data_IF_145434689369
#
_entry.id   IF_145434689369
#
_cell.length_a   1.000
_cell.length_b   1.000
_cell.length_c   1.000
_cell.angle_alpha   90.00
_cell.angle_beta   90.00
_cell.angle_gamma   90.00
#
_symmetry.space_group_name_H-M   'P 1'
#
loop_
_entity.id
_entity.type
_entity.pdbx_description
1 polymer ?
#
# COMPACT_ATOMS: atom_id res chain seq x y z
N UNK A 1 -0.98 17.33 -4.71
CA UNK A 1 0.28 16.62 -3.73
C UNK A 1 1.40 16.69 -3.82
N UNK A 2 2.28 17.71 -3.33
CA UNK A 2 3.73 18.08 -3.53
C UNK A 2 4.55 16.90 -3.91
N UNK A 3 4.58 16.14 -2.59
CA UNK A 3 4.89 14.57 -2.35
C UNK A 3 5.48 13.54 -3.65
N UNK A 4 3.50 13.50 -4.42
CA UNK A 4 4.00 12.59 -5.70
C UNK A 4 4.20 13.21 -6.32
N UNK A 5 4.39 15.00 -6.63
CA UNK A 5 4.86 15.83 -7.62
C UNK A 5 6.74 15.26 -7.53
N UNK A 6 7.05 15.54 -6.64
CA UNK A 6 8.95 15.19 -5.99
C UNK A 6 8.95 13.85 -6.47
N UNK A 7 8.14 12.56 -6.51
CA UNK A 7 8.30 11.60 -6.40
C UNK A 7 8.39 11.18 -7.85
N UNK A 8 7.84 11.27 -8.59
CA UNK A 8 7.57 11.30 -10.29
C UNK A 8 8.24 12.10 -10.97
N UNK A 9 8.74 13.32 -10.33
CA UNK A 9 9.73 13.82 -11.52
C UNK A 9 11.49 13.05 -11.13
N UNK A 10 11.86 13.07 -9.26
CA UNK A 10 12.40 12.30 -9.39
C UNK A 10 12.76 10.94 -10.33
N UNK A 11 11.49 9.83 -10.30
CA UNK A 11 11.81 9.10 -11.14
C UNK A 11 11.88 9.23 -12.56
N UNK A 12 11.01 10.18 -13.13
CA UNK A 12 11.44 10.81 -14.23
C UNK A 12 12.96 11.27 -14.80
N UNK A 13 13.61 11.65 -13.85
CA UNK A 13 14.98 12.12 -13.90
C UNK A 13 15.80 10.72 -13.75
N UNK A 14 15.43 9.77 -13.40
CA UNK A 14 16.13 8.45 -13.29
C UNK A 14 17.05 8.24 -11.67
N UNK A 15 16.20 9.14 -10.85
CA UNK A 15 16.79 9.42 -9.56
C UNK A 15 15.73 8.77 -8.39
N UNK A 16 15.60 7.40 -8.82
CA UNK A 16 15.15 5.70 -8.64
C UNK A 16 14.79 6.46 -6.93
N UNK A 17 16.29 6.56 -6.09
CA UNK A 17 16.54 6.30 -4.47
C UNK A 17 15.66 7.55 -3.85
N UNK A 18 15.93 8.75 -4.72
CA UNK A 18 15.31 10.07 -4.03
C UNK A 18 13.65 9.37 -3.82
N UNK A 19 12.91 8.99 -4.68
CA UNK A 19 11.46 8.87 -5.49
C UNK A 19 10.97 7.73 -4.43
N UNK A 20 12.00 6.66 -3.74
CA UNK A 20 11.70 6.00 -2.98
C UNK A 20 11.81 6.61 -1.65
N UNK A 21 12.97 7.38 -1.75
CA UNK A 21 12.95 7.62 -0.11
C UNK A 21 11.95 8.86 0.17
N UNK A 22 11.59 9.41 -0.67
CA UNK A 22 10.17 10.64 -0.30
C UNK A 22 9.19 9.86 -0.16
N UNK A 23 8.52 8.51 -0.39
CA UNK A 23 7.60 7.88 -0.72
C UNK A 23 7.75 7.30 1.11
N UNK A 24 8.91 6.64 1.26
CA UNK A 24 9.19 5.55 2.41
C UNK A 24 9.67 6.81 3.95
N UNK A 25 9.64 7.89 3.43
CA UNK A 25 10.14 9.47 4.37
C UNK A 25 8.79 9.65 4.34
N UNK A 26 7.70 10.01 3.83
CA UNK A 26 6.47 10.67 4.13
C UNK A 26 5.47 10.07 5.09
N UNK A 27 5.51 8.61 4.67
CA UNK A 27 4.68 7.42 5.37
C UNK A 27 5.57 7.63 6.62
N UNK A 28 6.80 6.84 6.72
CA UNK A 28 7.27 7.24 8.57
C UNK A 28 6.92 8.29 9.00
N UNK A 29 6.90 9.76 8.56
CA UNK A 29 6.46 10.97 9.09
C UNK A 29 5.26 10.96 9.92
N UNK A 30 4.44 10.65 8.58
CA UNK A 30 2.90 10.67 8.69
C UNK A 30 2.31 9.67 9.78
N UNK A 31 2.80 8.43 9.95
CA UNK A 31 2.48 7.39 11.32
C UNK A 31 3.10 7.91 12.41
N UNK A 32 4.27 8.56 12.29
CA UNK A 32 5.18 8.80 13.81
C UNK A 32 5.07 10.20 14.15
N UNK A 33 5.07 11.46 13.54
CA UNK A 33 4.36 12.48 13.58
C UNK A 33 3.15 13.41 13.97
N UNK A 34 2.75 13.17 12.46
CA UNK A 34 1.47 13.03 12.66
C UNK A 34 0.28 12.78 13.28
N UNK A 35 0.36 11.41 12.88
CA UNK A 35 -0.62 10.55 13.82
C UNK A 35 -0.23 10.28 15.23
N UNK A 36 0.88 10.47 15.68
CA UNK A 36 1.53 10.03 17.42
C UNK A 36 1.30 11.00 17.52
N UNK A 37 1.96 12.46 17.22
CA UNK A 37 1.32 13.96 17.43
C UNK A 37 -0.44 13.51 17.87
N UNK A 38 -0.78 13.76 16.95
CA UNK A 38 -1.97 14.01 16.91
C UNK A 38 -2.98 13.07 17.88
N UNK A 39 -2.16 12.00 18.23
CA UNK A 39 -2.89 10.87 19.74
C UNK A 39 -2.33 11.25 20.91
N UNK A 40 -0.99 12.55 21.18
CA UNK A 40 -1.19 13.12 22.14
C UNK A 40 -1.81 14.40 22.47
N UNK A 41 -2.24 15.02 21.67
CA UNK A 41 -2.78 16.25 21.33
C UNK A 41 -4.58 16.10 21.57
N UNK A 42 -4.60 14.53 21.57
CA UNK A 42 -6.64 14.22 21.92
C UNK A 42 -6.36 13.21 22.85
N UNK A 43 -6.65 13.79 23.92
CA UNK A 43 -6.24 12.88 25.11
C UNK A 43 -7.90 11.73 25.48
N UNK A 44 -8.63 12.48 24.29
CA UNK A 44 -9.94 11.72 24.83
C UNK A 44 -10.02 10.33 23.65
N UNK A 45 -9.09 10.13 23.21
CA UNK A 45 -8.46 9.46 21.58
C UNK A 45 -9.02 9.96 20.15
N UNK A 46 -8.66 9.95 19.01
CA UNK A 46 -8.66 9.80 17.74
C UNK A 46 -10.25 9.60 17.40
N UNK A 47 -11.08 10.22 17.03
CA UNK A 47 -12.44 9.81 16.55
C UNK A 47 -12.07 8.75 14.66
N UNK A 48 -12.20 7.69 15.30
CA UNK A 48 -11.85 6.77 14.15
C UNK A 48 -13.38 6.21 13.50
N UNK A 49 -13.52 6.10 12.22
CA UNK A 49 -14.85 5.59 11.67
C UNK A 49 -14.86 3.93 12.09
N UNK A 50 -15.40 3.10 12.57
CA UNK A 50 -15.83 1.50 12.64
C UNK A 50 -15.19 1.06 11.02
N UNK A 51 -15.77 1.35 9.71
CA UNK A 51 -15.30 1.45 8.66
C UNK A 51 -13.74 0.99 8.22
N UNK A 52 -12.62 2.22 9.02
CA UNK A 52 -11.62 2.04 8.75
C UNK A 52 -10.81 1.47 9.96
N UNK A 53 -10.92 1.21 11.12
CA UNK A 53 -11.05 0.21 11.88
C UNK A 53 -10.98 -1.04 11.36
N UNK A 54 -11.86 -1.23 10.96
CA UNK A 54 -12.15 -3.54 10.75
C UNK A 54 -11.84 -3.41 9.10
N UNK A 55 -11.83 -2.15 8.24
CA UNK A 55 -11.41 -2.71 7.09
C UNK A 55 -10.36 -1.94 6.34
N UNK A 56 -10.03 -0.50 6.33
CA UNK A 56 -8.66 -0.03 5.59
C UNK A 56 -7.70 0.21 6.22
N UNK A 57 -8.01 -0.34 7.40
CA UNK A 57 -6.33 -0.44 8.25
C UNK A 57 -5.93 -2.35 7.75
N UNK A 58 -6.66 -3.17 7.64
CA UNK A 58 -6.78 -4.13 7.53
C UNK A 58 -5.86 -4.06 5.98
N UNK A 59 -6.52 -3.71 4.75
CA UNK A 59 -6.07 -3.08 3.45
C UNK A 59 -4.79 -3.14 3.58
N UNK A 60 -4.37 -1.28 3.85
CA UNK A 60 -3.31 -1.19 4.47
C UNK A 60 -2.07 -1.99 5.07
N UNK A 61 -2.65 -2.59 5.72
CA UNK A 61 -1.29 -3.31 6.41
C UNK A 61 -0.89 -4.40 5.28
N UNK A 62 -2.14 -5.10 4.46
CA UNK A 62 -1.73 -5.95 3.63
C UNK A 62 -1.27 -5.25 2.29
N UNK A 63 -1.49 -4.50 1.96
CA UNK A 63 -0.45 -3.80 0.97
C UNK A 63 0.92 -3.57 1.44
N UNK A 64 0.75 -3.07 2.53
CA UNK A 64 2.36 -2.71 3.10
C UNK A 64 3.15 -3.82 3.47
N UNK A 65 2.46 -4.89 3.58
CA UNK A 65 3.51 -6.23 3.61
C UNK A 65 3.88 -7.09 2.45
N UNK A 66 2.41 -6.85 1.15
CA UNK A 66 2.77 -7.20 0.13
C UNK A 66 4.08 -5.93 -0.24
N UNK A 67 4.47 -5.19 -0.39
CA UNK A 67 5.79 -4.43 -0.57
C UNK A 67 6.95 -4.89 0.03
N UNK A 68 6.76 -5.85 1.09
CA UNK A 68 7.89 -6.07 1.92
C UNK A 68 8.49 -6.90 0.98
N UNK A 69 8.10 -8.35 -0.01
CA UNK A 69 8.76 -9.18 -0.44
C UNK A 69 9.52 -8.48 -1.79
N UNK A 70 8.88 -7.31 -2.34
CA UNK A 70 9.50 -6.59 -3.97
C UNK A 70 10.67 -5.66 -3.19
N UNK A 71 10.60 -4.89 -2.11
CA UNK A 71 11.69 -3.92 -1.31
C UNK A 71 13.30 -4.99 -1.29
N UNK A 72 12.80 -6.11 -0.69
CA UNK A 72 14.10 -7.23 0.20
C UNK A 72 14.60 -7.81 -1.45
N UNK A 73 13.60 -7.94 -2.73
CA UNK A 73 14.15 -9.11 -3.24
C UNK A 73 14.23 -8.51 -4.63
N UNK A 74 15.31 -8.51 -5.49
CA UNK A 74 15.71 -8.31 -6.80
C UNK A 74 16.38 -6.90 -6.78
N UNK A 75 17.06 -6.57 -5.83
CA UNK A 75 18.47 -5.64 -5.69
C UNK A 75 17.85 -3.81 -5.52
N UNK A 76 16.46 -3.97 -4.94
CA UNK A 76 16.30 -2.95 -4.28
C UNK A 76 15.58 -2.16 -5.54
N UNK A 77 14.97 -2.88 -6.79
CA UNK A 77 14.75 -2.41 -8.10
C UNK A 77 12.97 -2.74 -8.35
N UNK A 78 11.80 -1.92 -8.56
CA UNK A 78 11.12 -1.94 -8.82
C UNK A 78 10.78 -2.08 -10.13
N UNK A 79 10.64 -3.25 -10.88
CA UNK A 79 10.11 -3.75 -11.98
C UNK A 79 8.72 -2.80 -12.57
N UNK A 80 8.22 -2.54 -13.93
CA UNK A 80 7.49 -1.75 -14.55
C UNK A 80 5.97 -2.47 -14.59
N UNK A 81 5.79 -3.87 -14.36
CA UNK A 81 4.70 -4.63 -13.96
C UNK A 81 4.22 -4.74 -12.61
N UNK A 82 5.42 -4.64 -11.53
CA UNK A 82 5.10 -4.48 -10.09
C UNK A 82 4.45 -3.52 -9.94
N UNK A 83 5.19 -2.17 -10.67
CA UNK A 83 4.37 -0.92 -10.33
C UNK A 83 3.11 -0.47 -10.76
N UNK A 84 2.84 -1.60 -12.12
CA UNK A 84 1.11 -1.38 -12.65
C UNK A 84 0.50 -1.98 -12.31
N UNK A 85 1.12 -3.47 -11.22
CA UNK A 85 -0.07 -4.34 -9.99
C UNK A 85 -0.46 -2.96 -8.97
N UNK A 86 0.72 -2.25 -8.60
CA UNK A 86 0.32 -1.56 -7.34
C UNK A 86 -0.85 -0.03 -7.78
N UNK A 87 -0.07 0.38 -8.71
CA UNK A 87 -1.57 1.34 -9.21
C UNK A 87 -2.84 0.72 -9.57
N UNK A 88 -3.08 -0.31 -10.30
CA UNK A 88 -3.85 -1.39 -10.23
C UNK A 88 -5.26 -1.51 -9.05
N UNK A 89 -4.36 -1.86 -8.06
CA UNK A 89 -4.80 -1.89 -6.31
C UNK A 89 -4.83 -0.32 -6.41
N UNK A 90 -4.44 0.83 -6.42
CA UNK A 90 -4.57 1.90 -5.58
C UNK A 90 -5.71 2.74 -6.47
N UNK A 91 -6.23 2.56 -7.71
CA UNK A 91 -7.53 2.31 -8.78
C UNK A 91 -8.38 1.79 -8.17
N UNK A 92 -8.50 0.35 -7.64
CA UNK A 92 -9.79 -0.50 -7.26
C UNK A 92 -10.24 0.11 -5.87
N UNK A 93 -9.05 0.66 -5.24
CA UNK A 93 -9.28 1.16 -3.41
C UNK A 93 -9.95 2.87 -3.68
N UNK A 94 -9.77 3.74 -4.73
CA UNK A 94 -10.47 4.64 -5.35
C UNK A 94 -11.41 4.66 -5.59
N UNK A 95 -11.86 3.90 -6.51
CA UNK A 95 -13.52 3.37 -6.54
C UNK A 95 -14.51 2.62 -5.58
N UNK A 96 -13.24 1.97 -4.45
CA UNK A 96 -14.34 1.64 -2.85
C UNK A 96 -14.41 3.04 -2.36
N UNK A 97 -13.50 3.58 -2.44
CA UNK A 97 -13.66 5.15 -1.70
C UNK A 97 -15.16 6.35 -2.11
N UNK A 98 -14.97 5.82 -3.53
CA UNK A 98 -16.32 6.36 -4.37
C UNK A 98 -17.17 6.00 -3.94
N UNK A 99 -17.49 4.95 -3.79
CA UNK A 99 -18.90 4.41 -3.79
C UNK A 99 -18.97 4.52 -2.23
N UNK A 100 -17.85 4.45 -1.31
CA UNK A 100 -18.52 4.67 -0.08
C UNK A 100 -19.04 5.55 0.09
N UNK A 101 -18.06 7.18 -0.47
CA UNK A 101 -18.43 8.45 -0.23
C UNK A 101 -19.58 8.44 -0.39
N UNK A 102 -20.34 7.87 -1.54
CA UNK A 102 -22.05 8.53 -2.31
C UNK A 102 -22.66 7.09 -1.84
N UNK A 103 -22.78 6.29 -0.48
CA UNK A 103 -23.69 5.71 -0.43
C UNK A 103 -24.04 4.76 -1.16
N UNK A 104 -23.96 4.72 -1.99
CA UNK A 104 -24.12 3.61 -2.98
C UNK A 104 -24.85 2.35 -2.65
N UNK A 105 -25.73 1.56 -3.45
CA UNK A 105 -26.57 0.39 -3.05
C UNK A 105 -25.56 -0.46 -2.92
N UNK A 106 -24.40 -0.36 -3.84
CA UNK A 106 -23.54 -1.51 -4.69
C UNK A 106 -22.31 -1.42 -3.98
N UNK A 107 -22.40 -0.46 -2.32
CA UNK A 107 -21.09 -0.80 -1.14
C UNK A 107 -21.13 -2.10 -0.89
N UNK A 108 -22.04 -2.76 -0.43
CA UNK A 108 -21.69 -4.06 0.14
C UNK A 108 -20.99 -5.06 -0.99
N UNK A 109 -21.78 -5.18 -2.12
CA UNK A 109 -20.85 -6.00 -3.29
C UNK A 109 -19.56 -5.46 -3.71
N UNK A 110 -19.31 -4.24 -3.36
CA UNK A 110 -17.92 -3.74 -4.13
C UNK A 110 -16.83 -3.97 -2.77
N UNK A 111 -17.30 -3.96 -1.35
CA UNK A 111 -16.54 -4.38 -0.39
C UNK A 111 -16.43 -5.57 0.09
N UNK A 112 -17.45 -6.73 -0.62
CA UNK A 112 -17.17 -7.71 -0.51
C UNK A 112 -16.21 -8.41 -1.70
N UNK A 113 -16.42 -8.22 -2.58
CA UNK A 113 -15.08 -8.43 -4.23
C UNK A 113 -13.98 -7.81 -3.59
N UNK A 114 -13.55 -6.41 -2.85
CA UNK A 114 -12.32 -6.05 -2.78
C UNK A 114 -11.48 -7.09 -1.18
N UNK A 115 -12.54 -7.59 -0.47
CA UNK A 115 -12.30 -8.58 0.90
C UNK A 115 -11.55 -9.97 0.05
N UNK A 116 -12.88 -10.69 -0.76
CA UNK A 116 -12.49 -11.99 -1.63
C UNK A 116 -11.53 -11.70 -3.29
N UNK A 117 -11.19 -10.63 -3.73
CA UNK A 117 -9.94 -10.20 -4.73
C UNK A 117 -9.12 -9.68 -4.13
N UNK A 118 -8.72 -8.49 -3.86
CA UNK A 118 -7.82 -7.82 -3.38
C UNK A 118 -7.25 -8.50 -2.22
N UNK A 119 -7.35 -9.31 -1.14
CA UNK A 119 -6.66 -9.82 0.09
C UNK A 119 -5.72 -11.09 -0.45
N UNK A 120 -6.92 -12.09 -1.19
CA UNK A 120 -6.61 -13.17 -1.64
C UNK A 120 -5.11 -13.18 -2.66
N UNK A 121 -5.62 -11.96 -4.04
CA UNK A 121 -4.66 -12.01 -4.73
C UNK A 121 -3.09 -11.45 -4.32
N UNK A 122 -3.31 -10.25 -3.09
CA UNK A 122 -2.57 -10.03 -2.13
C UNK A 122 -1.44 -10.95 -1.74
N UNK A 123 -2.16 -11.72 -1.07
CA UNK A 123 -1.70 -12.83 -0.35
C UNK A 123 -0.73 -14.15 -1.49
N UNK A 124 -1.39 -14.32 -2.64
CA UNK A 124 -1.11 -15.21 -3.82
C UNK A 124 0.31 -14.49 -4.17
N UNK A 125 0.05 -12.80 -4.90
CA UNK A 125 1.32 -12.50 -5.01
C UNK A 125 2.80 -12.62 -3.79
N UNK A 126 2.23 -12.57 -2.75
CA UNK A 126 3.27 -12.64 -1.65
C UNK A 126 3.62 -14.20 -1.47
N UNK A 127 2.99 -14.69 -1.86
CA UNK A 127 2.92 -16.37 -1.74
C UNK A 127 3.98 -17.11 -3.20
N UNK A 128 3.37 -16.15 -4.15
CA UNK A 128 4.42 -16.46 -4.98
C UNK A 128 6.15 -15.86 -5.05
N UNK A 129 5.95 -14.50 -5.15
CA UNK A 129 6.68 -13.76 -4.58
C UNK A 129 8.47 -14.36 -3.67
N UNK A 130 7.28 -15.24 -2.43
CA UNK A 130 8.30 -15.86 -1.33
C UNK A 130 8.93 -17.45 -2.19
N UNK A 131 7.83 -17.36 -2.33
CA UNK A 131 7.97 -19.25 -3.03
C UNK A 131 9.34 -18.93 -3.89
N UNK A 132 9.18 -18.35 -5.10
CA UNK A 132 9.64 -17.84 -6.10
C UNK A 132 11.55 -17.31 -5.22
N UNK A 133 11.43 -17.03 -4.55
CA UNK A 133 12.67 -16.38 -4.17
C UNK A 133 13.40 -17.41 -3.04
N UNK A 134 12.94 -18.38 -2.25
CA UNK A 134 13.28 -19.73 -1.68
C UNK A 134 13.77 -19.86 -2.58
N UNK A 135 13.12 -20.76 -4.34
CA UNK A 135 13.58 -21.66 -4.96
C UNK A 135 14.91 -20.59 -5.53
N UNK A 136 14.81 -19.45 -6.00
CA UNK A 136 15.90 -19.08 -6.55
C UNK A 136 16.87 -18.97 -5.19
N UNK A 137 16.94 -18.71 -4.37
CA UNK A 137 18.63 -18.93 -3.28
C UNK A 137 18.95 -20.36 -3.18
N UNK A 138 17.75 -21.47 -3.36
CA UNK A 138 18.36 -22.62 -3.29
C UNK A 138 19.09 -22.71 -4.04
N UNK A 139 18.39 -22.76 -5.45
CA UNK A 139 19.62 -22.92 -6.58
C UNK A 139 20.46 -21.69 -6.91
N UNK A 140 21.28 -20.98 -5.66
CA UNK A 140 22.49 -19.96 -6.02
C UNK A 140 23.23 -21.13 -5.25
N UNK A 141 23.01 -22.27 -4.18
CA UNK A 141 24.27 -23.08 -3.63
C UNK A 141 24.65 -24.26 -4.56
#
# INVERSE_FOLDING_TARGET
LPEVATSVIAALKGERDIAVGNVVGSNIFNILCVLGLSSIAAPDGLPVSEAALNFDIWVVLAVAVACLPIFFTFGCTIRRWEGLLFLGYYIAYVVYLFFDATKHESLPGYRMMMMVFVVPLTALTLAITVVYEWRARASRK
#
